data_IF_952126949772
#
_entry.id   IF_952126949772
#
_cell.length_a   1.000
_cell.length_b   1.000
_cell.length_c   1.000
_cell.angle_alpha   90.00
_cell.angle_beta   90.00
_cell.angle_gamma   90.00
#
_symmetry.space_group_name_H-M   'P 1'
#
loop_
_entity.id
_entity.type
_entity.pdbx_description
1 polymer ?
#
# COMPACT_ATOMS: atom_id res chain seq x y z
N UNK A 1 0.66 12.07 17.79
CA UNK A 1 -0.14 10.49 17.27
C UNK A 1 1.24 9.20 16.91
N UNK A 2 1.29 8.60 17.31
CA UNK A 2 2.62 8.22 17.50
C UNK A 2 2.82 7.00 15.96
N UNK A 3 3.97 7.46 14.99
CA UNK A 3 4.06 6.75 13.40
C UNK A 3 4.07 5.44 13.97
N UNK A 4 4.18 4.80 13.12
CA UNK A 4 4.47 3.66 12.68
C UNK A 4 5.91 2.96 12.91
N UNK A 5 7.05 3.70 12.12
CA UNK A 5 7.99 2.88 12.80
C UNK A 5 9.14 4.30 12.36
N UNK A 6 10.25 4.47 12.56
CA UNK A 6 11.18 5.50 12.29
C UNK A 6 11.03 6.04 10.94
N UNK A 7 11.02 7.24 10.83
CA UNK A 7 11.12 7.94 9.44
C UNK A 7 12.40 7.76 8.78
N UNK A 8 13.77 7.50 9.21
CA UNK A 8 14.47 7.08 8.80
C UNK A 8 14.64 6.17 7.51
N UNK A 9 13.33 4.78 7.98
CA UNK A 9 13.02 4.26 6.77
C UNK A 9 11.83 4.63 5.94
N UNK A 10 11.01 5.62 5.99
CA UNK A 10 9.96 6.19 5.27
C UNK A 10 10.19 5.90 3.49
N UNK A 11 11.27 6.75 2.98
CA UNK A 11 11.55 6.95 1.76
C UNK A 11 11.23 5.50 0.98
N UNK A 12 12.50 4.20 1.72
CA UNK A 12 12.31 3.00 1.58
C UNK A 12 11.18 2.64 1.56
N UNK A 13 10.28 2.40 2.29
CA UNK A 13 8.93 1.55 2.16
C UNK A 13 8.07 2.32 0.84
N UNK A 14 7.95 3.82 0.84
CA UNK A 14 7.44 4.15 -0.26
C UNK A 14 7.93 3.33 -1.39
N UNK A 15 9.06 3.37 -1.67
CA UNK A 15 9.33 3.15 -3.09
C UNK A 15 9.89 1.28 -2.97
N UNK A 16 9.55 0.29 -1.89
CA UNK A 16 9.18 -0.74 -1.75
C UNK A 16 7.95 -1.07 -2.42
N UNK A 17 6.98 -0.13 -1.60
CA UNK A 17 5.49 -0.64 -1.87
C UNK A 17 5.12 -0.10 -3.25
N UNK A 18 5.71 0.64 -3.62
CA UNK A 18 5.05 1.31 -5.35
C UNK A 18 5.59 0.34 -6.25
N UNK A 19 7.12 -0.53 -6.16
CA UNK A 19 7.11 -0.83 -6.61
C UNK A 19 6.42 -2.19 -6.84
N UNK A 20 6.36 -2.44 -5.42
CA UNK A 20 5.58 -4.07 -4.93
C UNK A 20 4.38 -3.92 -6.48
N UNK A 21 3.28 -2.98 -6.10
CA UNK A 21 2.17 -2.90 -6.62
C UNK A 21 2.58 -2.72 -8.16
N UNK A 22 3.66 -1.85 -8.56
CA UNK A 22 3.56 -1.36 -10.12
C UNK A 22 3.71 -3.19 -11.43
N UNK A 23 4.77 -4.30 -9.86
CA UNK A 23 5.28 -5.08 -10.32
C UNK A 23 4.07 -6.18 -10.36
N UNK A 24 2.97 -6.05 -9.60
CA UNK A 24 2.47 -7.01 -9.63
C UNK A 24 1.28 -6.85 -10.23
N UNK A 25 1.42 -5.38 -11.18
CA UNK A 25 0.00 -5.30 -12.20
C UNK A 25 0.44 -5.56 -12.81
N UNK A 26 2.05 -5.15 -13.61
CA UNK A 26 2.36 -5.24 -15.12
C UNK A 26 3.35 -6.06 -15.13
N UNK A 27 3.71 -6.50 -14.07
CA UNK A 27 4.87 -7.98 -14.59
C UNK A 27 4.25 -9.27 -14.20
N UNK A 28 3.14 -9.35 -12.82
CA UNK A 28 2.40 -10.57 -12.70
C UNK A 28 1.41 -10.72 -13.22
N UNK A 29 0.41 -9.65 -14.17
CA UNK A 29 -0.29 -9.39 -14.08
C UNK A 29 -1.71 -9.50 -13.68
N UNK A 30 -1.55 -9.33 -12.40
CA UNK A 30 -2.77 -9.16 -11.16
C UNK A 30 -3.49 -7.84 -11.55
N UNK A 31 -4.74 -7.75 -10.92
CA UNK A 31 -5.37 -6.46 -10.94
C UNK A 31 -5.10 -6.23 -9.19
N UNK A 32 -5.06 -4.91 -9.46
CA UNK A 32 -4.72 -4.62 -8.28
C UNK A 32 -5.11 -4.30 -6.51
N UNK A 33 -7.29 -4.46 -6.66
CA UNK A 33 -7.43 -5.21 -5.32
C UNK A 33 -6.84 -5.91 -5.15
N UNK A 34 -6.80 -7.18 -6.23
CA UNK A 34 -6.73 -8.78 -6.17
C UNK A 34 -5.38 -9.03 -5.14
N UNK A 35 -4.31 -8.24 -6.33
CA UNK A 35 -2.83 -8.20 -5.31
C UNK A 35 -3.16 -7.46 -3.84
N UNK A 36 -3.68 -6.49 -3.79
CA UNK A 36 -3.62 -6.03 -2.18
C UNK A 36 -4.35 -6.71 -1.15
N UNK A 37 -5.23 -7.66 -2.04
CA UNK A 37 -5.73 -8.36 -0.65
C UNK A 37 -4.83 -9.45 -0.32
N UNK A 38 -4.24 -10.28 -1.14
CA UNK A 38 -2.98 -11.51 -1.38
C UNK A 38 -2.21 -10.35 0.06
N UNK A 39 -1.69 -9.29 -0.67
CA UNK A 39 -0.81 -8.38 0.25
C UNK A 39 -1.07 -8.15 1.71
N UNK A 40 -2.21 -7.94 1.63
CA UNK A 40 -2.57 -7.62 2.95
C UNK A 40 -2.81 -8.57 4.12
N UNK A 41 -2.95 -10.00 3.91
CA UNK A 41 -3.17 -11.14 4.30
C UNK A 41 -1.90 -11.58 4.42
N UNK A 42 -0.97 -11.88 4.20
CA UNK A 42 0.83 -11.81 3.73
C UNK A 42 1.02 -11.56 5.17
N UNK A 43 1.96 -12.38 5.64
CA UNK A 43 3.11 -12.11 6.40
C UNK A 43 4.33 -11.08 6.28
N UNK A 44 4.28 -10.62 5.29
CA UNK A 44 4.97 -9.53 4.34
C UNK A 44 4.37 -8.05 4.87
N UNK A 45 2.96 -8.10 5.06
CA UNK A 45 2.39 -7.23 5.81
C UNK A 45 2.48 -6.57 7.04
N UNK A 46 2.58 -7.65 7.79
CA UNK A 46 2.48 -7.53 9.25
C UNK A 46 4.40 -6.75 9.65
N UNK A 47 4.91 -7.57 8.57
CA UNK A 47 6.34 -6.64 9.13
C UNK A 47 6.52 -5.64 8.43
N UNK A 48 6.02 -5.43 6.79
CA UNK A 48 5.69 -3.73 6.52
C UNK A 48 5.15 -2.65 7.39
N UNK A 49 3.94 -3.41 7.88
CA UNK A 49 3.45 -2.07 8.73
C UNK A 49 4.27 -2.14 10.13
N UNK A 50 5.01 -2.60 10.59
CA UNK A 50 5.57 -2.74 11.79
C UNK A 50 6.89 -2.11 11.56
N UNK A 51 7.35 -1.81 10.32
CA UNK A 51 8.98 -1.45 9.86
C UNK A 51 9.77 -2.14 9.92
N UNK A 52 9.80 -3.67 9.92
CA UNK A 52 10.95 -4.84 9.80
C UNK A 52 11.68 -4.39 8.74
N UNK A 53 12.87 -3.43 8.73
CA UNK A 53 14.21 -3.37 7.63
C UNK A 53 13.98 -4.19 6.73
N UNK A 54 14.36 -5.39 6.87
CA UNK A 54 14.18 -6.43 5.50
C UNK A 54 13.24 -6.45 4.46
N UNK A 55 12.50 -6.16 5.25
CA UNK A 55 10.83 -6.12 3.97
C UNK A 55 10.73 -4.77 3.96
N UNK A 56 10.97 -3.70 4.14
CA UNK A 56 10.72 -2.31 3.95
C UNK A 56 12.15 -1.35 3.41
N UNK A 57 13.28 -1.74 3.65
CA UNK A 57 14.50 -1.00 2.61
C UNK A 57 15.67 -2.27 2.32
N UNK A 58 15.34 -3.40 2.74
CA UNK A 58 16.00 -4.53 2.45
C UNK A 58 16.22 -5.13 1.09
N UNK A 59 15.05 -4.66 0.00
CA UNK A 59 14.72 -5.79 -0.38
C UNK A 59 14.13 -4.65 -2.04
N UNK A 60 14.34 -4.63 -3.04
CA UNK A 60 13.71 -4.05 -4.13
C UNK A 60 11.98 -4.18 -4.11
N UNK A 61 11.41 -3.35 -4.72
CA UNK A 61 9.90 -3.23 -5.23
C UNK A 61 9.44 -5.18 -5.46
N UNK A 62 10.00 -5.26 -6.91
CA UNK A 62 9.77 -6.70 -7.47
C UNK A 62 9.97 -8.09 -6.70
N UNK A 63 11.20 -7.45 -5.97
CA UNK A 63 10.84 -9.02 -5.05
C UNK A 63 10.00 -9.15 -3.63
N UNK A 64 9.42 -7.62 -3.44
CA UNK A 64 8.56 -7.99 -2.19
C UNK A 64 7.09 -8.50 -3.02
N UNK A 65 6.73 -7.99 -3.80
CA UNK A 65 5.73 -8.88 -5.07
C UNK A 65 6.20 -10.37 -5.36
N UNK A 66 7.16 -10.42 -4.99
CA UNK A 66 7.73 -12.00 -5.73
C UNK A 66 7.18 -12.96 -4.54
N UNK A 67 7.58 -12.47 -3.54
CA UNK A 67 7.54 -13.10 -1.76
C UNK A 67 6.24 -13.28 -1.75
N UNK A 68 5.39 -12.20 -1.61
CA UNK A 68 3.84 -12.35 -1.29
C UNK A 68 3.13 -13.08 -2.27
N UNK A 69 3.76 -13.01 -3.63
CA UNK A 69 2.69 -13.69 -4.56
C UNK A 69 3.19 -15.19 -4.40
N UNK A 70 4.26 -15.57 -4.13
CA UNK A 70 4.70 -16.89 -3.71
C UNK A 70 4.47 -17.49 -2.68
N UNK A 71 3.99 -16.91 -1.37
CA UNK A 71 3.08 -17.31 -0.65
C UNK A 71 2.15 -17.55 -0.46
N UNK A 72 1.44 -16.79 -1.20
CA UNK A 72 0.05 -17.08 -1.78
C UNK A 72 -0.17 -18.34 -2.85
N UNK A 73 0.58 -18.42 -3.49
CA UNK A 73 0.82 -19.71 -4.31
C UNK A 73 0.98 -20.92 -4.04
N UNK A 74 1.88 -20.75 -2.86
CA UNK A 74 3.14 -22.10 -2.25
C UNK A 74 4.16 -22.23 -2.98
N UNK A 75 4.75 -21.79 -4.02
CA UNK A 75 5.88 -21.86 -4.88
C UNK A 75 6.48 -20.77 -4.98
N UNK A 76 7.85 -20.65 -5.35
CA UNK A 76 8.91 -19.72 -6.08
C UNK A 76 8.52 -19.16 -7.52
N UNK A 77 8.03 -17.61 -7.14
CA UNK A 77 7.68 -17.08 -8.79
C UNK A 77 8.71 -16.54 -9.38
N UNK A 78 9.35 -16.60 -10.99
CA UNK A 78 9.80 -15.06 -10.85
C UNK A 78 9.82 -14.99 -12.19
N UNK A 79 9.53 -13.74 -12.97
CA UNK A 79 9.38 -13.47 -13.97
C UNK A 79 10.74 -12.21 -14.70
N UNK A 80 10.82 -12.40 -15.68
CA UNK A 80 11.68 -11.08 -16.18
C UNK A 80 10.56 -9.61 -15.98
N UNK A 81 11.19 -8.49 -15.27
CA UNK A 81 10.49 -7.35 -14.82
C UNK A 81 10.33 -6.75 -15.81
N UNK A 82 9.16 -6.33 -16.08
CA UNK A 82 8.63 -5.29 -16.87
C UNK A 82 8.81 -3.31 -16.32
N UNK A 83 9.37 -2.58 -16.82
CA UNK A 83 9.73 -1.41 -16.11
C UNK A 83 8.87 -0.34 -17.02
N UNK A 84 8.10 0.48 -16.83
CA UNK A 84 7.66 1.59 -16.94
C UNK A 84 8.31 2.89 -17.06
N UNK A 85 8.66 3.54 -18.03
CA UNK A 85 9.37 4.75 -18.00
C UNK A 85 8.71 5.67 -17.11
N UNK A 86 7.57 5.92 -17.08
CA UNK A 86 6.39 6.86 -16.69
C UNK A 86 6.26 6.06 -15.15
N UNK A 87 5.28 7.04 -14.26
CA UNK A 87 5.33 6.06 -12.78
C UNK A 87 3.19 6.13 -12.92
N UNK A 88 3.38 4.81 -12.81
CA UNK A 88 2.08 4.28 -12.69
C UNK A 88 1.08 4.63 -12.18
N UNK A 89 -0.23 4.40 -11.98
CA UNK A 89 -0.84 4.86 -10.61
C UNK A 89 -1.20 4.17 -9.28
N UNK A 90 -0.39 2.73 -10.44
CA UNK A 90 -0.49 1.78 -9.22
C UNK A 90 0.65 2.08 -8.46
N UNK A 91 1.41 2.41 -9.08
CA UNK A 91 3.15 2.92 -8.21
C UNK A 91 2.87 4.35 -7.64
N UNK A 92 2.21 5.10 -7.65
CA UNK A 92 2.02 6.43 -7.14
C UNK A 92 0.81 5.67 -5.70
N UNK A 93 0.09 4.98 -5.73
CA UNK A 93 -0.83 4.77 -4.99
C UNK A 93 -0.19 3.95 -3.53
N UNK A 94 1.13 2.72 -4.05
CA UNK A 94 1.93 2.43 -3.28
C UNK A 94 2.82 2.92 -2.84
N UNK A 95 3.57 4.51 -3.04
CA UNK A 95 4.04 4.84 -2.75
C UNK A 95 3.51 5.62 -1.70
N UNK A 96 2.34 6.49 -1.80
CA UNK A 96 1.24 7.26 -1.30
C UNK A 96 0.90 6.62 -0.05
N UNK A 97 0.71 5.62 -0.26
CA UNK A 97 -0.32 4.45 0.75
C UNK A 97 0.68 4.05 1.86
N UNK A 98 2.13 4.13 1.43
CA UNK A 98 3.16 3.46 2.20
C UNK A 98 3.29 4.42 3.33
N UNK A 99 3.27 5.93 2.83
CA UNK A 99 3.20 7.02 3.56
C UNK A 99 2.38 7.02 4.46
N UNK A 100 0.94 6.98 4.08
CA UNK A 100 -0.34 7.09 5.00
C UNK A 100 -0.47 5.86 6.42
N UNK A 101 0.20 4.50 5.44
CA UNK A 101 0.33 3.63 6.83
C UNK A 101 1.36 3.94 7.74
N UNK A 102 2.23 4.69 7.40
CA UNK A 102 3.41 5.02 8.17
C UNK A 102 2.72 5.95 9.50
N UNK A 103 1.52 7.17 8.42
CA UNK A 103 1.50 8.28 9.21
C UNK A 103 0.40 8.10 10.33
N UNK A 104 -0.24 7.25 9.85
CA UNK A 104 -1.66 6.75 10.60
C UNK A 104 -1.34 5.11 11.19
N UNK A 105 -0.21 4.84 11.22
CA UNK A 105 0.11 3.19 12.16
C UNK A 105 -1.21 2.36 11.86
N UNK A 106 -1.86 2.30 11.06
CA UNK A 106 -3.23 1.70 10.49
C UNK A 106 -2.62 0.79 9.54
N UNK A 107 -2.99 -0.28 9.47
CA UNK A 107 -2.68 -1.86 8.68
C UNK A 107 -3.31 -1.88 7.38
N UNK A 108 -2.89 -2.19 6.47
CA UNK A 108 -3.35 -2.23 5.37
C UNK A 108 -4.79 -2.80 5.15
N UNK A 109 -5.53 -3.77 5.93
CA UNK A 109 -7.00 -4.15 6.13
C UNK A 109 -7.62 -3.17 6.37
N UNK A 110 -7.53 -2.45 7.22
CA UNK A 110 -8.22 -1.32 7.78
C UNK A 110 -8.10 0.11 6.57
N UNK A 111 -7.11 -0.08 5.78
CA UNK A 111 -7.30 1.03 4.85
C UNK A 111 -8.33 0.55 3.92
N UNK A 112 -8.03 -0.80 3.82
CA UNK A 112 -9.10 -1.42 2.77
C UNK A 112 -10.37 -1.12 2.97
N UNK A 113 -10.73 -1.56 4.23
CA UNK A 113 -12.23 -1.22 4.81
C UNK A 113 -12.69 0.33 4.90
N UNK A 114 -11.46 1.33 5.31
CA UNK A 114 -11.95 2.97 4.73
C UNK A 114 -12.54 3.35 3.43
N UNK A 115 -11.80 3.16 2.82
CA UNK A 115 -11.83 2.79 1.08
C UNK A 115 -11.64 1.85 0.07
N UNK A 116 -12.27 1.28 -0.94
CA UNK A 116 -12.05 0.77 -1.61
C UNK A 116 -10.89 0.71 -2.52
N UNK A 117 -9.58 -0.34 -2.96
CA UNK A 117 -8.67 -0.12 -3.92
C UNK A 117 -8.60 0.71 -5.19
N UNK A 118 -10.19 0.12 -5.36
CA UNK A 118 -10.20 0.94 -6.84
C UNK A 118 -10.20 2.46 -6.76
N UNK A 119 -11.18 2.85 -5.23
CA UNK A 119 -11.18 4.07 -5.41
C UNK A 119 -9.61 4.88 -4.89
N UNK A 120 -9.11 4.17 -3.96
CA UNK A 120 -7.17 4.64 -4.01
C UNK A 120 -7.19 5.05 -4.98
N UNK A 121 -7.27 4.18 -6.27
CA UNK A 121 -6.26 4.23 -8.02
C UNK A 121 -6.93 5.30 -8.07
N UNK A 122 -8.59 5.92 -8.23
CA UNK A 122 -9.01 7.04 -8.92
C UNK A 122 -8.77 8.19 -8.23
N UNK A 123 -8.18 8.13 -7.00
CA UNK A 123 -7.55 9.54 -6.17
C UNK A 123 -6.27 9.94 -7.33
N UNK A 124 -5.57 9.06 -7.91
CA UNK A 124 -4.73 9.47 -9.18
C UNK A 124 -4.50 10.70 -9.52
N UNK A 125 -5.58 10.67 -10.60
CA UNK A 125 -5.82 11.92 -11.36
C UNK A 125 -5.54 13.39 -10.64
N UNK A 126 -6.74 13.23 -9.45
CA UNK A 126 -6.56 14.79 -8.80
C UNK A 126 -4.90 14.68 -7.75
N UNK A 127 -4.73 13.75 -6.93
CA UNK A 127 -3.93 13.99 -6.04
C UNK A 127 -1.99 13.76 -6.56
N UNK A 128 -1.90 13.13 -7.76
CA UNK A 128 -0.89 12.81 -7.68
C UNK A 128 0.36 13.88 -8.17
N UNK A 129 -0.15 15.07 -8.16
CA UNK A 129 0.45 16.33 -8.56
C UNK A 129 0.57 17.53 -7.10
N UNK A 130 -0.07 16.71 -6.33
CA UNK A 130 -0.16 17.58 -5.23
C UNK A 130 0.72 16.82 -4.05
N UNK A 131 1.18 17.96 -3.13
CA UNK A 131 1.97 17.87 -1.99
C UNK A 131 1.33 16.21 -1.34
N UNK A 132 2.31 15.72 -0.80
CA UNK A 132 1.60 14.14 -0.35
C UNK A 132 0.55 14.49 0.92
N UNK A 133 0.62 15.43 1.66
CA UNK A 133 0.00 16.00 2.57
C UNK A 133 -1.91 16.02 2.25
N UNK A 134 -1.74 16.70 0.76
CA UNK A 134 -3.09 16.42 0.42
C UNK A 134 -3.95 15.08 0.45
N UNK A 135 -2.94 14.28 0.33
CA UNK A 135 -3.39 12.64 0.54
C UNK A 135 -4.32 12.35 1.80
N UNK A 136 -3.15 12.47 2.35
CA UNK A 136 -3.03 12.23 3.67
C UNK A 136 -4.04 13.11 4.39
N UNK A 137 -4.49 14.29 3.89
CA UNK A 137 -5.92 14.72 4.58
C UNK A 137 -6.88 14.21 4.37
N UNK A 138 -6.92 13.76 2.77
CA UNK A 138 -7.89 13.15 2.42
C UNK A 138 -8.29 11.97 3.31
N UNK A 139 -7.39 10.97 3.16
CA UNK A 139 -7.66 10.04 4.00
C UNK A 139 -8.25 9.68 5.46
N UNK A 140 -7.39 11.18 5.98
CA UNK A 140 -7.83 11.48 7.56
C UNK A 140 -9.04 11.69 7.42
N UNK A 141 -9.72 12.24 6.50
CA UNK A 141 -11.48 12.59 6.51
C UNK A 141 -11.84 11.71 6.01
N UNK A 142 -11.74 10.72 5.35
CA UNK A 142 -12.54 9.53 5.13
C UNK A 142 -12.33 8.75 6.01
N UNK A 143 -11.33 8.26 7.14
CA UNK A 143 -11.31 7.77 7.99
C UNK A 143 -12.29 8.02 9.33
N UNK A 144 -12.25 9.46 9.62
CA UNK A 144 -13.24 10.30 10.39
C UNK A 144 -14.66 9.84 10.17
N UNK A 145 -14.88 9.83 8.80
CA UNK A 145 -16.52 9.56 8.37
C UNK A 145 -16.67 8.11 8.22
N UNK A 146 -15.67 7.16 8.16
CA UNK A 146 -16.20 5.71 8.43
C UNK A 146 -16.46 5.68 9.78
N UNK A 147 -15.67 5.47 10.61
CA UNK A 147 -15.08 6.09 12.46
C UNK A 147 -16.94 6.49 12.51
N UNK A 148 -17.01 7.71 12.80
CA UNK A 148 -18.50 8.15 12.56
C UNK A 148 -19.79 7.28 12.17
N UNK A 149 -19.74 6.64 10.89
CA UNK A 149 -20.93 6.10 10.41
C UNK A 149 -21.14 4.53 11.18
N UNK A 150 -19.63 3.77 11.60
CA UNK A 150 -19.81 2.52 12.39
C UNK A 150 -20.56 3.23 13.82
N UNK A 151 -20.40 4.52 14.46
CA UNK A 151 -20.94 4.42 15.85
C UNK A 151 -22.20 4.93 15.31
N UNK A 152 -22.58 5.72 14.31
CA UNK A 152 -24.43 6.11 14.40
C UNK A 152 -25.07 4.35 14.22
N UNK A 153 -24.14 3.32 13.31
CA UNK A 153 -25.14 2.38 13.25
C UNK A 153 -24.99 1.39 14.60
N UNK A 154 -24.15 1.50 15.51
CA UNK A 154 -24.12 1.07 16.87
C UNK A 154 -25.22 1.28 17.87
N UNK A 155 -25.22 2.86 17.86
CA UNK A 155 -25.78 3.42 18.80
C UNK A 155 -27.36 3.42 18.23
N UNK A 156 -27.86 2.82 17.20
CA UNK A 156 -29.23 2.65 16.37
C UNK A 156 -29.83 1.40 17.22
#
# INVERSE_FOLDING_TARGET
MKRAYSDLYLRDAMRTLAGSFDAAVYTYDYELPEYYRIFSNSTFAMKFETGDPFVISGESGIELAEKVIGQHLGEDVHKQPIFNDDKTPEYWLGWALAYYQWHSACSFKTLAEIISVENMLNMYSKYHQMDITQFVDRMDELRRTSINNTKSILND
#
